data_IF_824389848047
#
_entry.id   IF_824389848047
#
_cell.length_a   1.000
_cell.length_b   1.000
_cell.length_c   1.000
_cell.angle_alpha   90.00
_cell.angle_beta   90.00
_cell.angle_gamma   90.00
#
_symmetry.space_group_name_H-M   'P 1'
#
loop_
_entity.id
_entity.type
_entity.pdbx_description
1 polymer ?
#
# COMPACT_ATOMS: atom_id res chain seq x y z
N UNK A 1 -16.80 30.61 -38.51
CA UNK A 1 -16.58 30.57 -40.07
C UNK A 1 -17.67 31.20 -40.74
N UNK A 2 -18.14 32.06 -41.67
CA UNK A 2 -18.88 32.92 -41.87
C UNK A 2 -19.64 31.94 -43.11
N UNK A 3 -20.65 31.70 -43.00
CA UNK A 3 -21.99 31.16 -44.14
C UNK A 3 -22.02 31.69 -45.52
N UNK A 4 -21.42 31.42 -46.26
CA UNK A 4 -21.57 32.42 -47.84
C UNK A 4 -22.97 31.37 -48.45
N UNK A 5 -23.63 31.80 -48.79
CA UNK A 5 -25.09 31.64 -48.93
C UNK A 5 -25.24 31.27 -51.36
N UNK A 6 -24.16 31.68 -51.25
CA UNK A 6 -24.43 32.27 -52.65
C UNK A 6 -23.05 31.30 -53.34
N UNK A 7 -22.42 30.52 -52.85
CA UNK A 7 -21.74 29.17 -53.63
C UNK A 7 -22.48 28.78 -54.06
N UNK A 8 -22.36 28.08 -55.47
CA UNK A 8 -22.96 26.74 -55.80
C UNK A 8 -21.70 25.92 -55.95
N UNK A 9 -21.53 24.49 -55.63
CA UNK A 9 -22.34 24.03 -54.63
C UNK A 9 -22.29 24.43 -53.53
N UNK A 10 -23.23 24.50 -52.59
CA UNK A 10 -23.31 24.61 -51.30
C UNK A 10 -22.21 23.35 -50.24
N UNK A 11 -21.23 23.79 -49.80
CA UNK A 11 -20.56 22.59 -48.83
C UNK A 11 -21.03 23.18 -47.16
N UNK A 12 -21.89 22.22 -46.91
CA UNK A 12 -22.28 21.89 -45.71
C UNK A 12 -21.43 21.30 -45.16
N UNK A 13 -20.12 21.81 -43.89
CA UNK A 13 -19.78 21.16 -43.81
C UNK A 13 -20.65 19.89 -42.66
N UNK A 14 -20.20 18.30 -42.45
CA UNK A 14 -20.69 17.45 -41.81
C UNK A 14 -19.63 17.39 -40.81
N UNK A 15 -20.29 18.26 -39.57
CA UNK A 15 -19.13 16.91 -38.21
C UNK A 15 -19.13 15.76 -38.22
N UNK A 16 -17.79 14.99 -38.07
CA UNK A 16 -17.77 13.80 -38.13
C UNK A 16 -19.20 13.40 -37.26
N UNK A 17 -19.97 12.35 -37.55
CA UNK A 17 -20.55 11.40 -36.52
C UNK A 17 -20.08 11.23 -35.43
N UNK A 18 -20.69 11.38 -33.97
CA UNK A 18 -20.11 10.77 -32.78
C UNK A 18 -19.91 9.20 -32.93
N UNK A 19 -20.40 8.73 -33.82
CA UNK A 19 -20.38 7.12 -34.19
C UNK A 19 -18.57 7.09 -34.29
N UNK A 20 -18.91 7.69 -35.30
CA UNK A 20 -16.87 8.13 -36.11
C UNK A 20 -16.27 8.00 -35.15
N UNK A 21 -16.42 8.85 -34.44
CA UNK A 21 -15.63 9.01 -33.12
C UNK A 21 -15.08 7.97 -32.07
N UNK A 22 -16.39 7.40 -31.59
CA UNK A 22 -16.06 6.12 -31.49
C UNK A 22 -15.83 4.92 -31.77
N UNK A 23 -16.19 5.18 -32.95
CA UNK A 23 -14.78 4.18 -33.67
C UNK A 23 -13.49 4.58 -33.65
N UNK A 24 -13.07 5.63 -33.84
CA UNK A 24 -11.57 6.00 -33.98
C UNK A 24 -11.50 5.81 -32.27
N UNK A 25 -12.43 6.44 -31.35
CA UNK A 25 -11.27 5.99 -30.13
C UNK A 25 -11.35 4.69 -29.65
N UNK A 26 -12.18 3.81 -30.06
CA UNK A 26 -12.07 1.96 -30.19
C UNK A 26 -10.82 1.84 -30.21
N UNK A 27 -10.51 1.74 -32.03
CA UNK A 27 -9.72 1.61 -32.26
C UNK A 27 -8.23 2.29 -32.10
N UNK A 28 -8.35 3.50 -31.12
CA UNK A 28 -7.11 3.60 -31.02
C UNK A 28 -7.04 2.93 -29.18
N UNK A 29 -7.64 2.59 -28.64
CA UNK A 29 -7.60 1.51 -27.03
C UNK A 29 -7.29 0.36 -27.75
N UNK A 30 -7.66 -0.30 -29.07
CA UNK A 30 -7.22 -1.73 -29.24
C UNK A 30 -5.64 -1.05 -29.65
N UNK A 31 -5.28 -0.14 -30.54
CA UNK A 31 -3.94 -0.05 -30.85
C UNK A 31 -2.59 0.30 -29.68
N UNK A 32 -3.39 1.03 -28.71
CA UNK A 32 -2.56 0.86 -27.35
C UNK A 32 -2.48 -0.04 -26.41
N UNK A 33 -3.42 -0.65 -26.34
CA UNK A 33 -3.31 -2.67 -25.70
C UNK A 33 -2.50 -3.27 -26.53
N UNK A 34 -2.66 -3.39 -28.43
CA UNK A 34 -1.31 -3.74 -28.87
C UNK A 34 -0.30 -3.22 -28.69
N UNK A 35 0.29 -2.02 -28.39
CA UNK A 35 1.03 -1.94 -28.26
C UNK A 35 1.94 -2.31 -26.74
N UNK A 36 1.26 -2.33 -25.73
CA UNK A 36 1.30 -2.58 -24.29
C UNK A 36 2.69 -3.85 -24.11
N UNK A 37 3.83 -3.47 -23.84
CA UNK A 37 4.82 -4.40 -23.82
C UNK A 37 4.73 -5.12 -22.62
N UNK A 38 3.76 -6.39 -22.33
CA UNK A 38 3.09 -6.99 -21.88
C UNK A 38 4.48 -7.89 -20.83
N UNK A 39 5.34 -8.21 -22.00
CA UNK A 39 6.19 -9.07 -21.54
C UNK A 39 7.47 -8.08 -21.06
N UNK A 40 8.04 -7.38 -21.33
CA UNK A 40 8.75 -6.07 -20.94
C UNK A 40 8.07 -5.81 -18.94
N UNK A 41 7.06 -5.72 -19.50
CA UNK A 41 6.58 -5.50 -17.76
C UNK A 41 6.32 -6.60 -17.08
N UNK A 42 6.10 -7.71 -17.17
CA UNK A 42 6.38 -8.96 -16.68
C UNK A 42 7.98 -9.15 -16.40
N UNK A 43 8.85 -9.18 -17.18
CA UNK A 43 10.50 -8.88 -16.70
C UNK A 43 10.88 -8.14 -15.94
N UNK A 44 9.94 -6.89 -16.09
CA UNK A 44 10.65 -5.66 -15.26
C UNK A 44 9.98 -6.15 -13.92
N UNK A 45 9.06 -6.13 -13.54
CA UNK A 45 8.09 -6.61 -12.21
C UNK A 45 9.12 -8.19 -11.65
N UNK A 46 9.31 -8.91 -12.35
CA UNK A 46 10.01 -10.28 -12.19
C UNK A 46 11.96 -9.91 -11.62
N UNK A 47 12.74 -8.70 -12.09
CA UNK A 47 13.36 -8.22 -11.70
C UNK A 47 13.48 -7.24 -10.47
N UNK A 48 12.25 -6.67 -10.64
CA UNK A 48 12.30 -5.81 -9.37
C UNK A 48 11.70 -6.41 -8.31
N UNK A 49 11.26 -7.99 -8.30
CA UNK A 49 10.95 -8.79 -7.16
C UNK A 49 11.87 -9.63 -6.70
N UNK A 50 12.76 -10.02 -7.32
CA UNK A 50 14.37 -10.86 -7.15
C UNK A 50 15.21 -9.66 -6.30
N UNK A 51 15.57 -8.74 -7.18
CA UNK A 51 16.43 -7.79 -6.68
C UNK A 51 15.71 -7.17 -4.90
N UNK A 52 14.67 -6.76 -4.44
CA UNK A 52 13.77 -7.26 -3.57
C UNK A 52 13.86 -7.91 -2.66
N UNK A 53 13.68 -9.43 -2.95
CA UNK A 53 13.95 -10.22 -2.33
C UNK A 53 15.68 -10.68 -2.09
N UNK A 54 16.83 -10.22 -2.56
CA UNK A 54 17.89 -10.23 -2.27
C UNK A 54 17.99 -9.10 -1.29
N UNK A 55 17.50 -8.07 -1.37
CA UNK A 55 17.73 -7.11 -0.53
C UNK A 55 17.20 -7.11 1.06
N UNK A 56 16.21 -7.79 0.97
CA UNK A 56 15.46 -8.27 2.19
C UNK A 56 16.06 -9.78 2.94
N UNK A 57 17.05 -10.32 1.93
CA UNK A 57 18.07 -11.40 2.60
C UNK A 57 19.31 -10.64 2.85
N UNK A 58 20.00 -9.82 2.42
CA UNK A 58 20.82 -8.53 3.05
C UNK A 58 19.66 -7.87 4.14
N UNK A 59 19.11 -7.45 4.41
CA UNK A 59 19.12 -6.69 5.58
C UNK A 59 19.02 -7.85 6.56
N UNK A 60 17.75 -8.87 6.91
CA UNK A 60 18.05 -9.83 7.42
C UNK A 60 19.51 -11.11 8.04
N UNK A 61 20.23 -10.68 6.86
CA UNK A 61 21.56 -11.49 6.85
C UNK A 61 22.92 -10.39 7.68
N UNK A 62 22.62 -9.53 7.20
CA UNK A 62 23.69 -8.86 7.51
C UNK A 62 23.75 -7.53 8.70
N UNK A 63 22.54 -6.61 7.93
CA UNK A 63 21.89 -5.69 8.38
C UNK A 63 21.24 -5.56 10.40
N UNK A 64 20.31 -6.51 10.47
CA UNK A 64 20.10 -6.67 11.35
C UNK A 64 20.63 -7.54 12.86
N UNK A 65 21.68 -8.43 12.40
CA UNK A 65 22.30 -8.72 13.33
C UNK A 65 23.43 -7.54 13.75
N UNK A 66 24.06 -6.96 12.89
CA UNK A 66 24.86 -5.31 13.09
C UNK A 66 24.40 -4.62 13.80
N UNK A 67 22.68 -3.91 14.12
CA UNK A 67 22.12 -3.20 14.42
C UNK A 67 21.79 -3.72 16.08
N UNK A 68 21.60 -5.17 15.81
CA UNK A 68 21.58 -5.90 17.63
C UNK A 68 22.63 -6.01 18.48
N UNK A 69 24.00 -5.57 17.53
CA UNK A 69 25.44 -5.82 18.50
C UNK A 69 25.63 -4.22 18.59
N UNK A 70 25.12 -3.74 17.96
CA UNK A 70 25.09 -1.96 18.10
C UNK A 70 24.45 -1.75 19.56
N UNK A 71 23.11 -1.78 19.40
CA UNK A 71 22.65 -1.58 20.69
C UNK A 71 23.21 -2.72 21.48
N UNK A 72 23.43 -3.49 21.79
CA UNK A 72 24.19 -4.59 22.62
C UNK A 72 25.42 -3.55 23.78
N UNK A 73 26.32 -3.44 22.33
CA UNK A 73 26.92 -2.68 22.90
C UNK A 73 26.94 -1.12 23.89
N UNK A 74 25.63 -0.39 23.22
CA UNK A 74 25.31 0.70 23.39
C UNK A 74 24.57 0.56 24.90
N UNK A 75 23.69 0.10 25.36
CA UNK A 75 22.75 -0.49 26.17
C UNK A 75 24.13 -0.58 27.32
N UNK A 76 25.23 -1.34 27.32
CA UNK A 76 26.78 -1.73 27.92
C UNK A 76 27.16 -0.50 28.31
N UNK A 77 27.46 0.16 27.21
CA UNK A 77 28.36 1.79 27.72
C UNK A 77 26.96 2.41 28.07
N UNK A 78 26.26 2.36 28.18
CA UNK A 78 24.85 3.57 28.87
C UNK A 78 24.76 2.57 30.24
N UNK A 79 24.68 1.12 30.46
CA UNK A 79 24.87 1.30 31.88
C UNK A 79 25.93 0.99 32.91
N UNK A 80 27.42 1.16 32.03
CA UNK A 80 28.17 1.86 32.75
C UNK A 80 28.66 3.19 32.87
N UNK A 81 27.90 4.18 32.36
CA UNK A 81 27.25 5.55 32.41
C UNK A 81 26.26 5.85 33.04
N UNK A 82 25.59 4.62 33.90
CA UNK A 82 24.44 5.01 34.53
C UNK A 82 25.02 4.70 36.08
N UNK A 83 26.04 3.31 36.17
CA UNK A 83 27.29 2.98 37.58
C UNK A 83 27.40 4.35 37.56
N UNK A 84 28.02 5.49 36.78
CA UNK A 84 28.93 6.70 37.36
C UNK A 84 27.98 7.60 38.16
N UNK A 85 26.54 7.62 38.17
CA UNK A 85 25.75 8.55 38.91
C UNK A 85 25.21 7.85 40.47
N UNK A 86 25.07 8.86 41.43
CA UNK A 86 24.25 8.43 42.17
C UNK A 86 22.99 7.55 41.65
N UNK A 87 22.25 6.26 43.19
CA UNK A 87 21.27 5.43 43.08
C UNK A 87 20.12 6.11 43.07
N UNK A 88 20.03 7.12 43.50
CA UNK A 88 18.58 8.26 44.22
C UNK A 88 18.84 9.30 42.56
N UNK A 89 19.31 9.18 41.56
CA UNK A 89 19.46 10.61 41.06
C UNK A 89 18.30 10.70 39.82
N UNK A 90 17.55 11.20 39.64
CA UNK A 90 16.42 11.70 38.20
C UNK A 90 16.88 11.17 37.36
N UNK A 91 18.29 11.66 36.70
CA UNK A 91 18.82 11.28 35.77
C UNK A 91 18.75 9.92 35.07
N UNK A 92 19.04 8.92 36.56
CA UNK A 92 19.47 7.39 36.02
C UNK A 92 18.01 6.80 36.06
N UNK A 93 16.92 7.14 36.71
CA UNK A 93 15.25 6.86 36.35
C UNK A 93 14.78 7.25 35.04
N UNK A 94 15.49 8.28 34.58
CA UNK A 94 15.18 9.08 33.00
C UNK A 94 15.74 7.72 32.11
N UNK A 95 16.78 7.53 32.55
CA UNK A 95 18.11 6.96 31.68
C UNK A 95 17.29 5.25 31.66
N UNK A 96 16.63 4.45 32.75
CA UNK A 96 16.04 3.39 32.67
C UNK A 96 14.79 3.21 31.66
N UNK A 97 14.21 4.28 32.09
CA UNK A 97 12.62 4.65 31.24
C UNK A 97 13.08 4.28 29.40
N UNK A 98 14.15 5.37 29.45
CA UNK A 98 14.36 5.48 27.88
C UNK A 98 14.88 4.24 27.48
N UNK A 99 16.12 3.40 27.97
CA UNK A 99 16.17 1.87 27.44
C UNK A 99 15.01 1.02 27.64
N UNK A 100 13.97 1.03 28.10
CA UNK A 100 13.13 0.03 28.31
C UNK A 100 12.10 0.37 27.06
N UNK A 101 11.96 1.55 26.46
CA UNK A 101 11.40 2.04 25.28
C UNK A 101 12.13 1.76 24.13
N UNK A 102 13.61 1.83 24.29
CA UNK A 102 14.57 1.50 23.01
C UNK A 102 13.65 -0.43 23.07
N UNK A 103 14.04 -0.75 24.13
CA UNK A 103 14.24 -2.24 24.09
C UNK A 103 12.25 -2.54 23.69
N UNK A 104 11.22 -2.09 23.82
CA UNK A 104 10.53 -2.35 23.10
C UNK A 104 10.40 -2.25 21.96
N UNK A 105 11.03 -1.01 20.99
CA UNK A 105 10.89 -1.04 20.08
C UNK A 105 12.00 -1.46 18.61
N UNK A 106 12.83 -1.98 19.70
CA UNK A 106 14.02 -2.68 19.18
C UNK A 106 13.11 -4.60 18.76
N UNK A 107 12.30 -4.41 19.75
CA UNK A 107 11.19 -5.85 19.80
C UNK A 107 10.21 -5.83 18.41
N UNK A 108 9.43 -4.51 18.86
CA UNK A 108 8.75 -4.32 17.30
C UNK A 108 9.36 -4.12 16.05
N UNK A 109 10.60 -3.71 15.89
CA UNK A 109 11.41 -3.81 14.36
C UNK A 109 11.60 -5.41 14.22
N UNK A 110 12.25 -5.83 15.01
CA UNK A 110 12.38 -7.45 15.24
C UNK A 110 11.29 -8.22 14.88
N UNK A 111 10.04 -8.08 15.50
CA UNK A 111 8.60 -8.84 15.04
C UNK A 111 8.16 -8.25 13.38
N UNK A 112 8.52 -7.19 13.07
CA UNK A 112 7.89 -6.79 11.79
C UNK A 112 9.45 -7.47 10.86
N UNK A 113 10.21 -7.29 10.86
CA UNK A 113 11.63 -7.81 10.27
C UNK A 113 11.15 -9.68 10.01
N UNK A 114 11.36 -9.97 10.83
CA UNK A 114 10.46 -11.62 11.18
C UNK A 114 9.42 -11.66 10.33
N UNK A 115 8.60 -10.73 10.11
CA UNK A 115 7.36 -10.76 9.66
C UNK A 115 7.49 -10.75 8.22
N UNK A 116 8.44 -9.66 7.71
CA UNK A 116 8.64 -9.26 6.47
C UNK A 116 9.65 -10.63 5.61
N UNK A 117 10.14 -11.21 6.31
CA UNK A 117 11.22 -12.33 6.34
C UNK A 117 9.99 -13.72 5.34
N UNK A 118 9.17 -13.92 6.48
CA UNK A 118 8.28 -14.51 5.89
C UNK A 118 7.43 -14.84 4.96
N UNK A 119 7.21 -13.22 5.37
CA UNK A 119 5.89 -12.89 4.20
C UNK A 119 6.40 -11.93 3.10
N UNK A 120 7.48 -12.03 2.37
CA UNK A 120 7.49 -10.78 1.31
C UNK A 120 6.64 -10.50 0.25
N UNK A 121 5.80 -10.87 0.30
CA UNK A 121 4.41 -10.69 -0.15
C UNK A 121 3.28 -9.44 0.03
N UNK A 122 3.58 -9.30 1.21
CA UNK A 122 3.12 -8.02 2.21
C UNK A 122 3.64 -6.64 1.52
N UNK A 123 4.94 -6.74 0.74
CA UNK A 123 5.12 -5.38 0.80
C UNK A 123 4.52 -4.79 -0.75
N UNK A 124 4.09 -5.86 -1.51
CA UNK A 124 4.07 -5.42 -2.42
C UNK A 124 2.26 -5.46 -2.44
N UNK A 125 1.70 -6.54 -2.03
CA UNK A 125 0.31 -6.23 -1.42
C UNK A 125 -0.32 -5.23 -0.32
N UNK A 126 0.51 -5.16 -0.18
CA UNK A 126 0.45 -4.16 1.31
C UNK A 126 0.16 -5.18 2.75
N UNK A 127 -0.76 -4.21 3.74
CA UNK A 127 -0.76 -5.05 4.53
C UNK A 127 -2.02 -5.90 4.69
N UNK A 128 -2.35 -6.85 3.94
CA UNK A 128 -4.14 -7.45 4.37
C UNK A 128 -4.60 -7.30 5.49
N UNK A 129 -5.80 -6.70 5.65
CA UNK A 129 -6.66 -6.69 7.13
C UNK A 129 -7.03 -8.15 7.01
N UNK A 130 -5.90 -8.91 7.75
CA UNK A 130 -6.32 -10.21 8.69
C UNK A 130 -7.02 -9.51 9.49
N UNK A 131 -8.39 -9.92 9.91
CA UNK A 131 -9.27 -9.53 10.72
C UNK A 131 -10.42 -8.56 10.57
N UNK A 132 -10.56 -8.37 8.95
CA UNK A 132 -12.57 -7.88 9.27
C UNK A 132 -13.42 -9.62 9.37
N UNK A 133 -13.72 -9.72 10.59
CA UNK A 133 -14.68 -10.39 10.84
C UNK A 133 -15.76 -9.93 10.20
N UNK A 134 -16.86 -11.06 9.11
CA UNK A 134 -18.10 -10.31 8.25
C UNK A 134 -18.77 -9.45 8.71
N UNK A 135 -18.84 -8.54 8.22
CA UNK A 135 -19.60 -7.22 8.08
C UNK A 135 -20.62 -7.75 7.00
N UNK A 136 -21.00 -8.48 6.84
CA UNK A 136 -22.35 -8.90 5.72
C UNK A 136 -23.25 -9.10 6.97
N UNK A 137 -23.78 -8.13 7.38
CA UNK A 137 -25.28 -8.51 8.25
C UNK A 137 -25.88 -8.01 6.77
N UNK A 138 -26.65 -8.72 5.87
CA UNK A 138 -27.74 -8.60 5.24
C UNK A 138 -28.79 -7.77 6.18
N UNK A 139 -29.44 -6.63 5.66
CA UNK A 139 -30.47 -6.25 6.37
C UNK A 139 -31.83 -7.41 5.53
N UNK A 140 -32.09 -8.22 6.40
CA UNK A 140 -33.66 -8.82 6.22
C UNK A 140 -34.45 -7.60 6.54
N UNK A 141 -35.13 -8.13 4.56
CA UNK A 141 -36.20 -7.40 4.59
C UNK A 141 -37.37 -7.59 5.37
N UNK A 142 -37.60 -6.84 6.38
CA UNK A 142 -39.01 -7.02 7.25
C UNK A 142 -39.96 -6.31 6.36
N UNK A 143 -40.59 -7.21 5.09
CA UNK A 143 -41.73 -6.77 4.92
C UNK A 143 -42.43 -6.89 5.65
N UNK A 144 -42.85 -5.64 6.49
CA UNK A 144 -44.13 -5.25 7.16
C UNK A 144 -45.45 -5.46 6.18
N UNK A 145 -45.96 -6.24 5.56
CA UNK A 145 -47.11 -6.34 4.83
C UNK A 145 -48.55 -6.12 6.60
N UNK A 146 -48.76 -4.83 6.05
CA UNK A 146 -49.69 -4.69 7.18
C UNK A 146 -50.90 -3.91 6.43
N UNK A 147 -51.63 -4.98 6.05
CA UNK A 147 -53.38 -4.57 5.69
C UNK A 147 -54.34 -5.15 7.03
N UNK A 148 -55.05 -4.13 7.75
CA UNK A 148 -56.34 -4.85 7.98
C UNK A 148 -57.57 -3.95 7.62
N UNK A 149 -58.30 -4.85 6.50
CA UNK A 149 -59.85 -4.17 6.37
C UNK A 149 -60.51 -3.95 7.06
N UNK A 150 -61.62 -3.50 7.61
CA UNK A 150 -62.76 -3.40 8.30
C UNK A 150 -63.61 -2.21 8.48
N UNK A 151 -64.87 -1.91 8.38
CA UNK A 151 -65.50 -0.76 7.88
C UNK A 151 -66.14 -0.69 9.45
N UNK A 152 -66.75 0.38 9.98
CA UNK A 152 -67.76 0.52 9.54
C UNK A 152 -68.52 1.63 9.21
#
# INVERSE_FOLDING_TARGET
MAYDATARPLEIPTVPGSMDKLQEQLQAVVDKISKLPIDSIAANLNGSLAEMQKTLKQVNGEVLPQMRDTLEQSKKTLASANESFSEDSPQRQKLGQAMEEVQRTARSVRVLSDFLGRHPEALIRGRLKDNQPDAYQSPSSSVRESVPEAQP
#
